data_IF_654853104436
#
_entry.id   IF_654853104436
#
_cell.length_a   1.000
_cell.length_b   1.000
_cell.length_c   1.000
_cell.angle_alpha   90.00
_cell.angle_beta   90.00
_cell.angle_gamma   90.00
#
_symmetry.space_group_name_H-M   'P 1'
#
loop_
_entity.id
_entity.type
_entity.pdbx_description
1 polymer ?
#
# COMPACT_ATOMS: atom_id res chain seq x y z
N UNK A 1 20.17 -24.82 34.35
CA UNK A 1 19.40 -25.02 33.23
C UNK A 1 18.18 -24.05 33.91
N UNK A 2 17.76 -23.22 34.93
CA UNK A 2 16.97 -21.91 34.80
C UNK A 2 17.56 -20.53 33.94
N UNK A 3 18.86 -20.64 33.91
CA UNK A 3 18.96 -19.44 33.15
C UNK A 3 19.10 -19.03 31.97
N UNK A 4 18.92 -20.48 31.12
CA UNK A 4 18.61 -20.25 29.21
C UNK A 4 17.11 -20.50 29.35
N UNK A 5 16.64 -21.40 30.04
CA UNK A 5 14.83 -21.00 30.03
C UNK A 5 14.27 -20.14 30.12
N UNK A 6 15.21 -19.27 30.80
CA UNK A 6 14.79 -17.44 31.47
C UNK A 6 15.09 -16.58 30.48
N UNK A 7 16.52 -16.61 29.89
CA UNK A 7 16.61 -16.27 28.69
C UNK A 7 15.72 -16.32 27.37
N UNK A 8 14.99 -17.40 26.73
CA UNK A 8 14.43 -17.79 26.25
C UNK A 8 12.72 -17.65 26.35
N UNK A 9 12.41 -17.59 27.49
CA UNK A 9 10.96 -17.27 28.23
C UNK A 9 11.12 -15.29 27.26
N UNK A 10 12.23 -14.84 27.64
CA UNK A 10 12.44 -13.11 27.69
C UNK A 10 12.53 -13.21 26.13
N UNK A 11 13.09 -14.08 25.21
CA UNK A 11 13.24 -13.60 23.78
C UNK A 11 11.89 -13.84 22.98
N UNK A 12 11.05 -14.85 23.87
CA UNK A 12 9.81 -15.19 23.14
C UNK A 12 8.38 -14.13 23.49
N UNK A 13 9.02 -13.52 24.62
CA UNK A 13 7.92 -12.24 24.92
C UNK A 13 8.58 -11.14 24.44
N UNK A 14 9.68 -11.29 23.79
CA UNK A 14 9.90 -10.18 22.82
C UNK A 14 9.53 -10.43 21.11
N UNK A 15 8.06 -10.02 21.07
CA UNK A 15 7.73 -9.38 20.03
C UNK A 15 8.00 -8.29 19.52
N UNK A 16 8.98 -7.73 18.63
CA UNK A 16 9.41 -6.84 18.28
C UNK A 16 8.13 -5.83 18.26
N UNK A 17 8.21 -4.61 18.78
CA UNK A 17 7.36 -3.56 18.80
C UNK A 17 7.50 -2.81 19.51
N UNK A 18 7.51 -1.57 19.16
CA UNK A 18 7.18 -0.28 19.95
C UNK A 18 7.76 0.13 21.24
N UNK A 19 8.65 -0.61 21.83
CA UNK A 19 8.94 -0.91 23.13
C UNK A 19 10.43 -0.54 23.23
N UNK A 20 11.15 0.41 23.44
CA UNK A 20 12.87 0.36 23.79
C UNK A 20 13.26 -1.03 25.06
N UNK A 21 13.55 -2.04 24.24
CA UNK A 21 13.68 -3.26 25.01
C UNK A 21 14.28 -3.26 26.18
N UNK A 22 13.87 -3.22 27.73
CA UNK A 22 14.57 -3.32 28.57
C UNK A 22 16.40 -4.21 28.14
N UNK A 23 17.49 -3.86 28.29
CA UNK A 23 18.18 -5.00 27.85
C UNK A 23 18.90 -5.86 28.88
N UNK A 24 18.75 -7.32 28.34
CA UNK A 24 18.80 -8.40 28.66
C UNK A 24 20.31 -8.62 29.60
N UNK A 25 21.20 -8.20 29.11
CA UNK A 25 22.50 -8.45 29.63
C UNK A 25 22.61 -7.95 31.66
N UNK A 26 22.00 -6.81 32.07
CA UNK A 26 22.06 -6.99 33.20
C UNK A 26 21.52 -7.78 34.39
N UNK A 27 20.77 -8.54 34.26
CA UNK A 27 19.83 -9.66 34.32
C UNK A 27 20.84 -11.07 34.94
N UNK A 28 21.69 -10.90 33.83
CA UNK A 28 22.38 -12.49 34.33
C UNK A 28 23.99 -12.00 34.51
N UNK A 29 25.17 -12.65 35.05
CA UNK A 29 26.45 -12.89 35.53
C UNK A 29 26.92 -12.64 33.99
N UNK A 30 28.43 -11.54 34.19
CA UNK A 30 28.77 -11.40 32.90
C UNK A 30 29.78 -12.34 32.94
N UNK A 31 30.04 -12.96 34.00
CA UNK A 31 31.05 -14.03 33.56
C UNK A 31 30.61 -15.58 33.33
N UNK A 32 29.55 -15.42 33.50
CA UNK A 32 29.02 -16.97 32.48
C UNK A 32 28.43 -17.17 30.89
N UNK A 33 28.81 -18.49 30.66
CA UNK A 33 28.57 -18.60 28.97
C UNK A 33 26.91 -17.83 28.73
N UNK A 34 26.17 -17.26 29.42
CA UNK A 34 24.39 -17.12 29.50
C UNK A 34 24.34 -15.56 29.39
N UNK A 35 25.52 -14.89 30.15
CA UNK A 35 25.76 -13.40 30.35
C UNK A 35 26.33 -12.74 29.48
N UNK A 36 27.39 -13.84 28.71
CA UNK A 36 27.75 -13.92 27.00
C UNK A 36 27.03 -13.50 25.99
N UNK A 37 25.81 -14.24 26.22
CA UNK A 37 24.89 -14.64 25.08
C UNK A 37 24.10 -13.79 25.74
N UNK A 38 23.84 -13.05 26.47
CA UNK A 38 22.66 -12.41 26.50
C UNK A 38 23.36 -10.54 26.13
N UNK A 39 24.38 -10.47 26.34
CA UNK A 39 25.02 -9.09 26.15
C UNK A 39 25.47 -8.70 24.37
N UNK A 40 25.80 -9.89 23.64
CA UNK A 40 25.42 -10.45 22.17
C UNK A 40 24.47 -10.22 21.48
N UNK A 41 23.00 -10.97 22.53
CA UNK A 41 21.37 -10.67 21.91
C UNK A 41 21.49 -8.86 21.67
N UNK A 42 21.84 -8.09 23.16
CA UNK A 42 21.42 -6.94 23.21
C UNK A 42 22.18 -5.79 22.31
N UNK A 43 23.73 -6.15 22.20
CA UNK A 43 24.69 -5.64 21.06
C UNK A 43 23.83 -5.82 19.45
N UNK A 44 23.37 -7.20 19.25
CA UNK A 44 22.61 -7.28 17.91
C UNK A 44 21.47 -6.65 17.73
N UNK A 45 20.24 -6.55 19.35
CA UNK A 45 18.87 -5.69 19.00
C UNK A 45 19.37 -4.39 18.98
N UNK A 46 20.52 -3.54 19.45
CA UNK A 46 20.93 -2.56 19.74
C UNK A 46 21.40 -1.82 17.72
N UNK A 47 22.34 -2.51 17.29
CA UNK A 47 22.53 -2.62 15.61
C UNK A 47 21.17 -2.84 14.73
N UNK A 48 20.42 -3.76 14.70
CA UNK A 48 19.31 -3.67 14.00
C UNK A 48 18.26 -2.51 14.64
N UNK A 49 17.87 -2.13 15.63
CA UNK A 49 17.40 -1.10 16.18
C UNK A 49 18.08 0.23 15.25
N UNK A 50 19.46 0.48 15.21
CA UNK A 50 19.90 1.61 14.47
C UNK A 50 19.71 1.40 13.05
N UNK A 51 19.62 0.30 12.25
CA UNK A 51 19.68 0.26 11.29
C UNK A 51 18.52 0.55 10.89
N UNK A 52 16.98 0.26 11.44
CA UNK A 52 15.46 0.06 11.12
C UNK A 52 15.54 1.76 10.89
N UNK A 53 16.11 2.41 12.69
CA UNK A 53 16.17 3.75 12.26
C UNK A 53 17.05 4.70 11.73
N UNK A 54 17.96 4.30 11.19
CA UNK A 54 18.62 5.06 9.81
C UNK A 54 17.65 4.95 8.46
N UNK A 55 16.71 3.59 8.53
CA UNK A 55 15.96 3.78 7.03
C UNK A 55 14.79 4.19 6.93
N UNK A 56 14.33 4.47 8.22
CA UNK A 56 13.75 5.63 8.88
C UNK A 56 13.50 6.83 8.09
N UNK A 57 14.97 7.24 8.98
CA UNK A 57 15.12 8.73 8.92
C UNK A 57 15.20 9.23 7.30
N UNK A 58 15.89 8.04 6.86
CA UNK A 58 16.25 8.29 5.23
C UNK A 58 15.24 8.08 4.27
N UNK A 59 14.19 7.61 4.57
CA UNK A 59 12.80 7.39 3.90
C UNK A 59 11.73 8.64 4.36
N UNK A 60 12.00 9.46 5.48
CA UNK A 60 11.68 10.71 6.03
C UNK A 60 12.22 11.58 5.22
N UNK A 61 13.43 11.68 4.74
CA UNK A 61 14.21 13.09 3.98
C UNK A 61 13.95 13.07 2.59
N UNK A 62 13.89 11.59 2.42
CA UNK A 62 13.85 11.08 0.76
C UNK A 62 12.49 11.75 0.77
N UNK A 63 11.19 11.99 1.51
CA UNK A 63 9.91 12.24 0.94
C UNK A 63 9.80 13.50 0.94
N UNK A 64 10.43 13.84 1.89
CA UNK A 64 10.29 15.41 2.01
C UNK A 64 11.01 16.21 0.34
N UNK A 65 12.15 16.01 0.56
CA UNK A 65 13.07 16.33 -0.72
C UNK A 65 11.93 15.88 -1.91
N UNK A 66 10.84 14.99 -2.18
CA UNK A 66 10.42 14.51 -3.08
C UNK A 66 9.00 15.21 -3.30
N UNK A 67 8.60 15.88 -2.26
CA UNK A 67 7.17 16.89 -1.81
C UNK A 67 7.24 18.06 -2.96
N UNK A 68 8.28 18.85 -2.48
CA UNK A 68 9.28 19.82 -2.81
C UNK A 68 8.76 20.22 -4.83
N UNK A 69 9.81 19.29 -5.35
CA UNK A 69 9.73 19.10 -6.76
C UNK A 69 8.34 19.00 -7.25
N UNK A 70 7.44 18.09 -7.08
CA UNK A 70 5.86 18.02 -7.17
C UNK A 70 5.23 18.65 -6.62
N UNK A 71 5.45 20.00 -5.46
CA UNK A 71 4.49 20.51 -5.35
C UNK A 71 4.71 21.40 -6.37
N UNK A 72 5.87 21.76 -6.75
CA UNK A 72 6.33 22.90 -7.91
C UNK A 72 5.76 22.36 -9.35
N UNK A 73 5.51 21.26 -9.79
CA UNK A 73 4.98 20.70 -10.86
C UNK A 73 3.32 20.80 -10.82
N UNK A 74 2.90 20.41 -9.88
CA UNK A 74 1.66 20.92 -9.54
C UNK A 74 0.68 22.00 -9.63
N UNK A 75 1.65 23.20 -9.40
CA UNK A 75 1.45 24.45 -8.93
C UNK A 75 1.61 24.89 -10.42
N UNK A 76 2.67 24.74 -11.60
CA UNK A 76 2.56 24.50 -13.04
C UNK A 76 1.68 24.29 -14.08
N UNK A 77 1.27 23.30 -13.33
CA UNK A 77 0.02 22.29 -13.98
C UNK A 77 -0.98 22.66 -13.77
N UNK A 78 -1.53 23.13 -12.28
CA UNK A 78 -2.77 23.75 -12.29
C UNK A 78 -2.96 25.41 -12.64
N UNK A 79 -1.73 26.38 -12.96
CA UNK A 79 -1.90 27.28 -13.34
C UNK A 79 -1.83 27.25 -14.68
N UNK A 80 -1.46 26.56 -15.61
CA UNK A 80 -1.74 26.08 -17.17
C UNK A 80 -3.16 26.24 -17.60
N UNK A 81 -3.73 24.94 -16.08
CA UNK A 81 -4.97 24.61 -16.68
C UNK A 81 -5.93 25.39 -16.29
N UNK A 82 -6.17 27.14 -15.79
CA UNK A 82 -6.32 28.16 -15.67
C UNK A 82 -6.95 28.79 -17.48
N UNK A 83 -5.69 28.31 -17.75
CA UNK A 83 -6.13 29.20 -19.29
C UNK A 83 -7.34 28.68 -20.07
N UNK A 84 -8.07 29.31 -20.32
CA UNK A 84 -9.25 29.26 -20.98
C UNK A 84 -9.22 28.86 -22.48
N UNK A 85 -7.72 29.21 -23.47
CA UNK A 85 -7.41 28.74 -24.79
C UNK A 85 -6.15 28.08 -25.21
N UNK A 86 -6.68 26.99 -24.25
CA UNK A 86 -5.69 25.34 -24.17
C UNK A 86 -6.58 24.86 -25.26
N UNK A 87 -5.41 24.23 -26.61
CA UNK A 87 -4.87 23.18 -27.37
C UNK A 87 -6.15 21.69 -26.24
N UNK A 88 -7.00 21.04 -27.73
CA UNK A 88 -7.18 19.71 -26.46
C UNK A 88 -5.90 18.92 -26.07
N UNK A 89 -5.26 18.79 -27.36
CA UNK A 89 -4.13 17.88 -26.76
C UNK A 89 -3.03 18.60 -26.10
N UNK A 90 -2.93 19.41 -25.86
CA UNK A 90 -2.36 20.20 -24.35
C UNK A 90 -2.92 20.06 -22.97
N UNK A 91 -4.46 20.15 -23.33
CA UNK A 91 -5.36 19.88 -21.65
C UNK A 91 -5.20 18.89 -21.61
N UNK A 92 -5.18 17.59 -22.44
CA UNK A 92 -4.98 16.07 -21.91
C UNK A 92 -3.87 15.94 -21.17
N UNK A 93 -2.34 16.45 -22.09
CA UNK A 93 -1.17 16.38 -21.54
C UNK A 93 -1.00 17.09 -19.39
N UNK A 94 -1.57 18.29 -19.83
CA UNK A 94 -1.38 18.86 -18.88
C UNK A 94 -2.49 17.92 -17.47
N UNK A 95 -3.59 17.60 -17.51
CA UNK A 95 -4.38 16.53 -17.20
C UNK A 95 -3.74 15.69 -16.71
N UNK A 96 -3.03 14.89 -17.93
CA UNK A 96 -1.58 13.46 -17.40
C UNK A 96 -0.75 13.89 -16.19
N UNK A 97 0.10 14.98 -16.93
CA UNK A 97 1.24 15.50 -15.67
C UNK A 97 0.05 15.58 -14.34
N UNK A 98 -1.27 16.18 -14.17
CA UNK A 98 -1.44 16.18 -12.93
C UNK A 98 -1.85 14.84 -11.95
N UNK A 99 -2.18 14.19 -12.92
CA UNK A 99 -2.66 12.69 -12.39
C UNK A 99 -1.19 12.01 -11.91
N UNK A 100 -0.58 12.24 -12.95
CA UNK A 100 0.77 11.24 -12.36
C UNK A 100 1.18 12.14 -11.51
N UNK A 101 1.80 13.05 -10.94
CA UNK A 101 2.01 13.78 -9.83
C UNK A 101 1.21 13.43 -8.84
N UNK A 102 -0.18 13.73 -8.74
CA UNK A 102 -0.43 13.11 -7.57
C UNK A 102 -0.50 11.68 -7.40
N UNK A 103 -0.40 10.46 -8.30
CA UNK A 103 -0.24 9.09 -7.87
C UNK A 103 1.39 9.07 -6.91
N UNK A 104 2.26 10.37 -7.78
CA UNK A 104 3.65 10.17 -6.79
C UNK A 104 3.67 10.63 -5.71
N UNK A 105 2.72 11.33 -5.08
CA UNK A 105 2.24 12.18 -3.96
C UNK A 105 1.36 10.75 -3.17
N UNK A 106 0.72 10.54 -3.49
CA UNK A 106 0.28 9.48 -2.46
C UNK A 106 0.55 8.14 -2.65
N UNK A 107 1.99 7.56 -3.04
CA UNK A 107 3.00 6.65 -2.94
C UNK A 107 3.84 6.84 -1.91
N UNK A 108 4.49 8.39 -1.96
CA UNK A 108 5.16 8.62 -1.17
C UNK A 108 4.83 8.95 -0.07
N UNK A 109 3.38 9.45 0.40
CA UNK A 109 2.54 9.60 1.44
C UNK A 109 2.63 7.44 2.45
N UNK A 110 2.29 7.36 1.58
CA UNK A 110 1.88 5.53 1.58
C UNK A 110 3.25 4.91 2.28
N UNK A 111 4.52 5.33 2.02
CA UNK A 111 6.12 4.70 2.02
C UNK A 111 6.05 4.98 3.28
N UNK A 112 6.06 6.59 3.10
CA UNK A 112 6.16 7.48 4.95
C UNK A 112 5.52 6.46 6.19
N UNK A 113 4.53 6.08 5.63
CA UNK A 113 3.34 5.57 6.93
C UNK A 113 4.07 3.84 7.11
N UNK A 114 4.38 3.67 6.02
CA UNK A 114 5.04 2.24 6.33
C UNK A 114 6.20 2.43 6.44
N UNK A 115 7.31 3.32 6.34
CA UNK A 115 8.36 3.52 7.11
C UNK A 115 8.75 3.69 8.63
N UNK A 116 7.46 4.43 8.97
CA UNK A 116 7.04 4.66 10.51
C UNK A 116 6.50 3.96 11.20
N UNK A 117 6.03 2.50 10.69
CA UNK A 117 5.60 1.54 11.03
C UNK A 117 4.41 2.14 11.74
N UNK A 118 3.48 3.31 11.78
CA UNK A 118 2.92 4.09 12.22
C UNK A 118 0.73 4.12 11.72
N UNK A 119 0.64 4.07 11.76
CA UNK A 119 -1.00 4.32 11.52
C UNK A 119 -1.14 5.54 11.55
N UNK A 120 -1.45 6.05 10.20
CA UNK A 120 -2.18 8.03 10.09
C UNK A 120 -3.22 7.81 10.96
N UNK A 121 -3.76 8.66 11.25
CA UNK A 121 -4.73 9.56 11.91
C UNK A 121 -5.63 9.34 10.73
N UNK A 122 -6.69 9.55 10.91
CA UNK A 122 -8.36 9.91 9.99
C UNK A 122 -9.05 8.77 9.72
N UNK A 123 -9.97 8.96 8.86
CA UNK A 123 -11.17 8.08 8.53
C UNK A 123 -11.22 8.47 7.43
N UNK A 124 -11.85 7.43 6.37
CA UNK A 124 -12.03 7.70 4.80
C UNK A 124 -13.68 6.83 4.40
N UNK A 125 -14.13 7.56 3.53
CA UNK A 125 -15.43 6.79 2.84
C UNK A 125 -14.70 6.26 1.87
N UNK A 126 -14.65 4.93 2.31
CA UNK A 126 -14.33 3.98 0.86
C UNK A 126 -15.54 4.35 -0.96
N UNK A 127 -16.35 4.54 -0.27
CA UNK A 127 -17.23 4.65 -2.12
C UNK A 127 -16.51 5.86 -2.37
N UNK A 128 -16.59 6.90 -1.59
CA UNK A 128 -15.73 8.40 -2.27
C UNK A 128 -14.57 7.94 -2.64
N UNK A 129 -13.53 7.56 -2.16
CA UNK A 129 -12.24 7.45 -2.66
C UNK A 129 -12.19 6.23 -3.69
N UNK A 130 -13.23 5.24 -3.88
CA UNK A 130 -13.27 4.76 -4.91
C UNK A 130 -13.89 5.58 -6.35
N UNK A 131 -14.94 6.53 -6.55
CA UNK A 131 -15.05 7.22 -7.01
C UNK A 131 -14.33 8.47 -7.64
N UNK A 132 -13.38 8.88 -6.62
CA UNK A 132 -12.76 9.55 -7.28
C UNK A 132 -11.42 8.73 -8.32
N UNK A 133 -11.14 7.99 -7.74
CA UNK A 133 -10.38 7.02 -8.38
C UNK A 133 -10.88 6.53 -9.89
N UNK A 134 -11.80 5.96 -10.02
CA UNK A 134 -12.59 5.47 -11.41
C UNK A 134 -12.79 6.57 -12.29
N UNK A 135 -13.29 8.09 -11.64
CA UNK A 135 -13.31 9.12 -12.55
C UNK A 135 -12.07 9.79 -12.79
N UNK A 136 -10.62 9.35 -12.32
CA UNK A 136 -9.62 9.44 -13.05
C UNK A 136 -8.86 8.88 -14.06
N UNK A 137 -9.41 7.17 -13.79
CA UNK A 137 -9.36 6.16 -15.02
C UNK A 137 -10.43 6.32 -15.88
N UNK A 138 -11.46 7.15 -15.21
CA UNK A 138 -12.60 7.23 -17.03
C UNK A 138 -11.56 8.11 -17.63
N UNK A 139 -11.42 9.31 -17.30
CA UNK A 139 -10.64 10.54 -17.80
C UNK A 139 -9.23 9.89 -18.75
N UNK A 140 -9.15 8.53 -19.24
CA UNK A 140 -7.67 7.84 -19.44
C UNK A 140 -7.59 7.02 -19.86
N UNK A 141 -9.23 6.20 -20.27
CA UNK A 141 -9.24 5.40 -21.43
C UNK A 141 -9.04 5.78 -22.77
N UNK A 142 -9.20 6.72 -23.10
CA UNK A 142 -8.57 6.84 -24.21
C UNK A 142 -9.22 6.22 -25.48
N UNK A 143 -10.46 5.67 -25.11
CA UNK A 143 -11.33 5.29 -26.25
C UNK A 143 -11.05 3.72 -26.14
N UNK A 144 -10.54 3.06 -24.85
CA UNK A 144 -10.44 1.74 -24.70
C UNK A 144 -12.08 1.27 -24.30
N UNK A 145 -12.84 0.60 -25.07
CA UNK A 145 -14.39 0.18 -24.56
C UNK A 145 -14.38 -0.69 -22.91
N UNK A 146 -14.03 0.30 -22.21
CA UNK A 146 -13.90 0.05 -20.55
C UNK A 146 -14.90 0.57 -19.81
N UNK A 147 -15.98 -0.33 -19.06
CA UNK A 147 -17.09 0.49 -18.55
C UNK A 147 -16.70 0.24 -17.29
N UNK A 148 -16.65 1.45 -16.03
CA UNK A 148 -16.22 1.62 -14.54
C UNK A 148 -17.43 1.88 -14.38
N UNK A 149 -17.61 0.70 -13.20
CA UNK A 149 -19.18 1.27 -12.21
C UNK A 149 -18.67 1.16 -10.95
N UNK A 150 -19.38 1.36 -9.97
CA UNK A 150 -19.30 1.62 -8.31
C UNK A 150 -20.79 1.20 -7.90
N UNK A 151 -20.84 -0.18 -7.32
CA UNK A 151 -22.06 -0.46 -6.91
C UNK A 151 -21.77 -0.76 -5.07
N UNK A 152 -22.97 -0.86 -4.46
CA UNK A 152 -22.88 -1.50 -3.28
C UNK A 152 -23.43 -0.31 -2.07
N UNK A 153 -22.67 -0.59 -0.82
CA UNK A 153 -22.49 0.67 -0.23
C UNK A 153 -21.87 1.42 -0.40
N UNK A 154 -22.69 2.79 -0.02
CA UNK A 154 -22.25 4.18 0.06
C UNK A 154 -21.31 4.95 1.26
N UNK A 155 -21.71 4.28 2.90
CA UNK A 155 -21.28 5.04 3.83
C UNK A 155 -20.50 4.17 4.49
N UNK A 156 -19.40 2.90 3.84
CA UNK A 156 -18.54 2.58 4.44
C UNK A 156 -17.50 3.22 5.10
N UNK A 157 -17.01 3.50 5.79
CA UNK A 157 -15.95 4.44 6.52
C UNK A 157 -15.17 3.29 7.22
N UNK A 158 -13.79 3.70 6.98
CA UNK A 158 -12.39 2.86 7.71
C UNK A 158 -11.21 3.72 8.48
N UNK A 159 -10.84 3.62 9.24
CA UNK A 159 -9.99 4.32 10.10
C UNK A 159 -8.61 3.90 9.56
N UNK A 160 -8.26 4.81 8.33
CA UNK A 160 -7.33 5.30 8.41
C UNK A 160 -7.63 6.10 7.38
N UNK A 161 -6.37 7.15 6.91
CA UNK A 161 -6.44 8.36 6.51
C UNK A 161 -6.32 7.81 4.80
N UNK A 162 -6.78 8.73 3.83
CA UNK A 162 -7.32 8.59 2.37
C UNK A 162 -6.48 8.74 1.69
N UNK A 163 -5.03 8.86 1.85
CA UNK A 163 -3.78 8.75 0.94
C UNK A 163 -3.10 7.03 1.16
N UNK A 164 -3.97 6.42 2.55
CA UNK A 164 -3.52 4.44 2.70
C UNK A 164 -4.62 4.06 2.00
N UNK A 165 -5.48 4.30 1.77
CA UNK A 165 -6.77 4.00 1.26
C UNK A 165 -7.25 4.00 -0.64
N UNK A 166 -6.62 5.51 -0.71
CA UNK A 166 -6.10 5.82 -2.10
C UNK A 166 -5.06 4.97 -2.93
N UNK A 167 -4.28 4.90 -2.17
CA UNK A 167 -3.26 4.02 -2.60
C UNK A 167 -3.24 2.59 -2.49
N UNK A 168 -3.78 1.92 -1.53
CA UNK A 168 -4.79 0.54 -1.79
C UNK A 168 -5.48 0.16 -2.78
N UNK A 169 -6.96 1.45 -2.88
CA UNK A 169 -7.47 0.96 -4.02
C UNK A 169 -7.31 1.40 -5.55
N UNK A 170 -6.38 2.46 -4.99
CA UNK A 170 -5.62 2.85 -6.85
C UNK A 170 -4.77 1.82 -7.36
N UNK A 171 -4.32 0.71 -6.57
CA UNK A 171 -3.23 -0.13 -7.36
C UNK A 171 -4.60 -1.29 -7.70
N UNK A 172 -5.09 -1.54 -6.98
CA UNK A 172 -6.38 -2.47 -7.13
C UNK A 172 -6.96 -2.25 -8.56
N UNK A 173 -7.96 -1.15 -8.65
CA UNK A 173 -8.36 -0.39 -9.65
C UNK A 173 -7.20 -0.44 -11.02
N UNK A 174 -6.32 0.26 -10.63
CA UNK A 174 -5.37 0.48 -11.42
C UNK A 174 -4.80 -0.70 -12.48
N UNK A 175 -4.81 -1.80 -11.69
CA UNK A 175 -4.56 -2.86 -12.16
C UNK A 175 -6.04 -3.67 -13.40
N UNK A 176 -6.30 -3.91 -12.36
CA UNK A 176 -8.03 -3.57 -13.22
C UNK A 176 -8.35 -3.08 -15.18
N UNK A 177 -7.43 -2.12 -14.27
CA UNK A 177 -8.20 -0.87 -15.90
C UNK A 177 -6.83 -1.42 -16.70
N UNK A 178 -5.83 -1.50 -16.09
CA UNK A 178 -4.58 -2.07 -17.06
C UNK A 178 -4.84 -3.30 -17.97
N UNK A 179 -4.75 -4.08 -16.90
CA UNK A 179 -5.42 -5.68 -18.03
C UNK A 179 -6.58 -6.02 -18.51
N UNK A 180 -7.57 -5.13 -18.20
CA UNK A 180 -8.25 -5.32 -19.34
C UNK A 180 -8.51 -4.85 -20.42
N UNK A 181 -8.47 -4.84 -21.51
CA UNK A 181 -8.57 -4.65 -23.13
C UNK A 181 -9.97 -4.10 -23.12
N UNK A 182 -10.94 -4.72 -22.92
CA UNK A 182 -12.53 -4.59 -22.95
C UNK A 182 -13.14 -4.96 -21.72
N UNK A 183 -14.70 -4.81 -22.20
CA UNK A 183 -15.45 -4.95 -21.38
C UNK A 183 -15.64 -4.29 -19.98
N UNK A 184 -15.82 -4.95 -18.59
CA UNK A 184 -16.13 -4.13 -17.51
C UNK A 184 -15.11 -4.29 -16.41
N UNK A 185 -14.78 -2.91 -15.51
CA UNK A 185 -14.05 -2.94 -13.92
C UNK A 185 -14.89 -2.75 -12.99
N UNK A 186 -15.54 -3.44 -12.22
CA UNK A 186 -16.88 -3.60 -11.33
C UNK A 186 -15.93 -2.69 -10.00
N UNK A 187 -16.31 -2.01 -8.92
CA UNK A 187 -15.90 -2.08 -7.81
C UNK A 187 -17.01 -1.61 -7.32
N UNK A 188 -17.14 -2.67 -5.90
CA UNK A 188 -18.58 -3.07 -5.26
C UNK A 188 -18.06 -2.57 -4.12
N UNK A 189 -18.51 -2.46 -3.04
CA UNK A 189 -18.10 -1.68 -1.61
C UNK A 189 -19.73 -2.58 -1.11
N UNK A 190 -19.09 -3.64 0.24
CA UNK A 190 -19.80 -4.59 0.98
C UNK A 190 -19.57 -3.58 2.41
N UNK A 191 -19.92 -4.59 3.14
CA UNK A 191 -20.00 -4.14 4.68
C UNK A 191 -19.00 -3.81 5.03
N UNK A 192 -17.90 -4.81 5.08
CA UNK A 192 -16.52 -4.48 5.63
C UNK A 192 -15.12 -4.38 4.92
N UNK A 193 -15.82 -4.80 3.49
CA UNK A 193 -15.16 -5.14 2.13
C UNK A 193 -15.03 -4.29 0.98
N UNK A 194 -14.39 -3.81 0.07
CA UNK A 194 -14.64 -3.83 -1.27
C UNK A 194 -13.77 -4.56 -1.87
N UNK A 195 -14.75 -4.82 -2.99
CA UNK A 195 -13.59 -5.69 -4.43
C UNK A 195 -13.89 -5.52 -5.85
N UNK A 196 -12.80 -5.52 -6.47
CA UNK A 196 -12.42 -4.90 -7.75
C UNK A 196 -12.69 -6.28 -8.98
N UNK A 197 -13.36 -5.92 -9.71
CA UNK A 197 -13.68 -7.56 -10.78
C UNK A 197 -13.02 -6.64 -11.80
N UNK A 198 -12.52 -7.16 -12.50
CA UNK A 198 -12.17 -7.23 -14.06
C UNK A 198 -12.73 -8.03 -14.94
N UNK A 199 -12.40 -7.49 -16.04
CA UNK A 199 -12.81 -8.67 -17.99
C UNK A 199 -11.68 -8.79 -18.64
N UNK A 200 -10.39 -8.97 -17.48
CA UNK A 200 -9.00 -9.35 -18.33
C UNK A 200 -8.99 -10.44 -18.59
N UNK A 201 -7.42 -11.15 -18.95
CA UNK A 201 -7.14 -12.62 -19.31
C UNK A 201 -6.98 -13.50 -17.74
N UNK A 202 -7.71 -12.84 -16.96
CA UNK A 202 -7.72 -14.00 -15.80
C UNK A 202 -6.26 -14.03 -15.27
N UNK A 203 -6.13 -14.81 -14.10
CA UNK A 203 -4.87 -15.68 -13.04
C UNK A 203 -5.32 -17.03 -12.88
N UNK A 204 -3.89 -17.82 -13.19
CA UNK A 204 -4.39 -19.18 -12.45
C UNK A 204 -4.33 -19.21 -11.08
N UNK A 205 -4.75 -19.95 -10.13
CA UNK A 205 -4.25 -19.86 -9.03
C UNK A 205 -3.16 -20.19 -8.09
N UNK A 206 -2.16 -20.90 -8.67
CA UNK A 206 -0.73 -20.64 -8.75
C UNK A 206 -0.41 -19.35 -8.60
N UNK A 207 -0.66 -18.24 -10.05
CA UNK A 207 -0.07 -17.18 -9.74
C UNK A 207 -0.90 -16.05 -8.97
N UNK A 208 -2.12 -16.33 -8.92
CA UNK A 208 -3.04 -15.57 -7.46
C UNK A 208 -2.18 -15.77 -6.29
N UNK A 209 -1.76 -16.84 -5.66
CA UNK A 209 -1.00 -16.84 -4.84
C UNK A 209 0.09 -16.37 -4.69
N UNK A 210 0.76 -15.93 -5.73
CA UNK A 210 2.18 -15.79 -5.61
C UNK A 210 2.18 -13.58 -5.85
N UNK A 211 1.01 -13.59 -6.06
CA UNK A 211 0.72 -12.10 -6.82
C UNK A 211 1.22 -11.31 -5.63
N UNK A 212 1.62 -11.35 -4.25
CA UNK A 212 1.94 -10.13 -2.85
C UNK A 212 3.39 -10.52 -2.92
N UNK A 213 3.87 -11.57 -3.11
CA UNK A 213 5.63 -11.41 -3.24
C UNK A 213 6.29 -10.71 -3.93
N UNK A 214 7.38 -9.93 -3.22
CA UNK A 214 7.85 -8.71 -4.18
C UNK A 214 8.81 -9.03 -5.89
N UNK A 215 8.40 -8.06 -6.38
CA UNK A 215 8.70 -8.39 -7.79
C UNK A 215 8.12 -9.34 -8.65
N UNK A 216 7.34 -10.81 -7.86
CA UNK A 216 6.56 -11.30 -9.04
C UNK A 216 5.78 -10.56 -10.17
N UNK A 217 5.59 -11.56 -10.85
CA UNK A 217 4.80 -10.95 -12.34
C UNK A 217 4.32 -12.46 -12.79
N UNK A 218 2.90 -12.33 -13.18
CA UNK A 218 1.96 -13.81 -13.31
C UNK A 218 3.05 -13.67 -15.00
N UNK A 219 2.22 -15.39 -15.00
CA UNK A 219 3.04 -15.92 -16.64
C UNK A 219 2.35 -15.33 -17.65
N UNK A 220 1.32 -14.33 -17.39
CA UNK A 220 0.67 -13.72 -18.53
C UNK A 220 0.67 -12.05 -18.72
N UNK A 221 1.82 -11.29 -17.66
CA UNK A 221 2.42 -10.17 -17.53
C UNK A 221 3.11 -10.06 -18.97
N UNK A 222 2.83 -9.99 -20.40
CA UNK A 222 3.31 -10.09 -21.27
C UNK A 222 4.01 -8.06 -21.29
N UNK A 223 4.79 -8.08 -21.53
CA UNK A 223 5.40 -6.59 -22.10
C UNK A 223 4.73 -5.13 -20.89
N UNK A 224 3.98 -5.17 -20.36
CA UNK A 224 3.90 -4.38 -19.31
C UNK A 224 4.95 -3.65 -18.37
N UNK A 225 5.01 -2.51 -18.23
CA UNK A 225 5.78 -1.63 -17.73
C UNK A 225 4.87 -1.48 -16.63
N UNK A 226 5.94 -2.08 -16.02
CA UNK A 226 5.12 -1.90 -14.26
C UNK A 226 5.86 -2.44 -12.96
N UNK A 227 6.92 -1.92 -12.27
CA UNK A 227 7.55 -2.34 -11.27
C UNK A 227 7.27 -3.73 -10.25
N UNK A 228 5.90 -4.09 -10.55
CA UNK A 228 5.36 -5.05 -9.45
C UNK A 228 5.52 -4.91 -7.64
N UNK A 229 5.92 -3.49 -7.65
CA UNK A 229 5.68 -2.93 -6.46
C UNK A 229 4.18 -2.62 -5.57
N UNK A 230 3.23 -2.24 -6.73
CA UNK A 230 1.94 -1.75 -6.16
C UNK A 230 1.45 -2.69 -4.65
N UNK A 231 1.76 -4.52 -5.67
CA UNK A 231 0.47 -5.19 -4.46
C UNK A 231 1.58 -5.24 -3.06
N UNK A 232 2.67 -5.35 -3.09
CA UNK A 232 3.52 -5.44 -2.12
C UNK A 232 3.49 -4.17 -1.16
N UNK A 233 3.01 -3.08 -1.65
CA UNK A 233 2.65 -1.63 -1.11
C UNK A 233 1.28 -2.03 -0.51
N UNK A 234 0.24 -2.74 -1.35
CA UNK A 234 -0.86 -2.63 -0.32
C UNK A 234 -0.88 -4.25 0.76
N UNK A 235 -0.04 -4.88 0.20
CA UNK A 235 -0.04 -6.19 1.59
C UNK A 235 0.88 -5.48 2.93
N UNK A 236 1.42 -4.45 2.15
CA UNK A 236 2.29 -3.52 3.96
C UNK A 236 1.28 -3.04 4.74
N UNK A 237 0.38 -2.14 3.46
CA UNK A 237 -0.85 -1.59 4.14
C UNK A 237 -1.50 -2.20 4.96
N UNK A 238 -1.90 -3.70 4.44
CA UNK A 238 -2.65 -4.37 5.34
C UNK A 238 -2.28 -4.72 6.43
N UNK A 239 -0.79 -5.72 6.40
CA UNK A 239 0.19 -5.79 7.74
C UNK A 239 -0.22 -4.31 8.78
N UNK A 240 -0.30 -3.05 8.01
CA UNK A 240 -0.04 -1.77 9.30
C UNK A 240 -1.55 -1.27 9.60
N UNK A 241 -2.53 -1.59 8.75
CA UNK A 241 -3.72 -1.25 9.41
C UNK A 241 -4.69 -2.79 9.20
N UNK A 242 -4.11 -3.75 9.47
CA UNK A 242 -4.94 -5.25 9.87
C UNK A 242 -5.95 -5.18 8.68
N UNK A 243 -5.90 -4.91 7.97
CA UNK A 243 -6.65 -5.02 6.67
C UNK A 243 -5.67 -6.60 6.18
N UNK A 244 -7.09 -6.95 5.46
CA UNK A 244 -6.67 -8.50 3.96
C UNK A 244 -6.67 -8.09 3.41
N UNK A 245 -5.97 -8.53 2.25
CA UNK A 245 -6.41 -8.65 0.54
C UNK A 245 -6.41 -9.79 -0.19
N UNK A 246 -7.08 -10.25 -1.00
CA UNK A 246 -7.16 -12.07 -1.59
C UNK A 246 -7.17 -11.02 -3.25
N UNK A 247 -6.83 -12.11 -3.88
CA UNK A 247 -6.81 -11.82 -4.78
C UNK A 247 -7.46 -13.29 -5.41
N UNK A 248 -8.42 -13.60 -6.33
CA UNK A 248 -8.97 -15.19 -6.88
C UNK A 248 -9.35 -14.66 -8.80
N UNK A 249 -9.20 -15.83 -9.17
CA UNK A 249 -9.38 -15.85 -10.42
C UNK A 249 -11.30 -15.29 -10.47
N UNK A 250 -11.49 -14.61 -11.57
CA UNK A 250 -12.96 -14.30 -11.82
C UNK A 250 -13.69 -15.92 -12.62
N UNK A 251 -14.82 -15.87 -12.81
CA UNK A 251 -15.44 -16.81 -12.61
C UNK A 251 -15.24 -17.51 -13.94
N UNK A 252 -15.80 -17.08 -15.74
CA UNK A 252 -15.40 -16.98 -16.59
C UNK A 252 -14.01 -16.57 -17.26
N UNK A 253 -13.63 -15.36 -16.58
CA UNK A 253 -12.73 -14.86 -17.10
C UNK A 253 -12.12 -13.25 -15.96
N UNK A 254 -10.98 -12.88 -15.85
CA UNK A 254 -10.61 -11.78 -15.24
C UNK A 254 -10.51 -12.25 -13.88
N UNK A 255 -10.20 -11.27 -13.23
CA UNK A 255 -9.87 -11.68 -11.60
C UNK A 255 -10.62 -10.26 -10.94
N UNK A 256 -10.88 -11.55 -9.67
CA UNK A 256 -11.57 -10.26 -8.60
C UNK A 256 -10.41 -9.94 -7.33
N UNK A 257 -10.05 -8.91 -7.43
CA UNK A 257 -9.55 -8.38 -5.86
C UNK A 257 -10.07 -7.94 -4.70
N UNK A 258 -10.08 -8.25 -3.60
CA UNK A 258 -11.03 -8.29 -2.68
C UNK A 258 -10.38 -6.96 -1.04
N UNK A 259 -10.28 -6.23 -0.70
CA UNK A 259 -9.80 -5.40 0.38
C UNK A 259 -10.85 -5.48 1.38
N UNK A 260 -10.54 -6.58 1.96
CA UNK A 260 -11.34 -6.29 3.97
C UNK A 260 -10.47 -5.93 5.30
N UNK A 261 -11.49 -4.67 5.74
CA UNK A 261 -11.07 -4.06 6.12
C UNK A 261 -11.45 -4.65 7.83
N UNK A 262 -10.37 -4.50 8.50
CA UNK A 262 -10.72 -4.49 10.06
C UNK A 262 -12.22 -4.59 10.51
N UNK A 263 -12.65 -5.38 10.92
CA UNK A 263 -13.33 -5.07 11.97
C UNK A 263 -13.21 -3.84 13.01
N UNK A 264 -14.18 -2.93 13.19
CA UNK A 264 -14.13 -1.70 13.85
C UNK A 264 -14.21 -2.26 15.25
N UNK A 265 -13.21 -1.84 16.45
CA UNK A 265 -13.33 -2.33 17.62
C UNK A 265 -14.55 -1.30 18.01
N UNK A 266 -15.60 -1.98 18.75
CA UNK A 266 -16.62 -0.58 18.90
C UNK A 266 -15.69 -0.81 20.37
N UNK A 267 -16.04 0.75 21.20
CA UNK A 267 -15.34 1.16 22.16
C UNK A 267 -15.94 0.62 23.54
#
# INVERSE_FOLDING_TARGET
MKPVSDLAKRLRAYRGGTSDPEPLAPRFPDDDEVGQLAQALDDYSARLTEVVQRDREFNADVSHELRTPLAVIRGATELLLTRPDLEEKVLQRLQRIKRAEQQCSDLIGALLLLSRNERGQGTSNVARVAEQLLDSHRAQLGGKPIILTLEGQRDLVVDAPESALSVALGNLIGNAVKYSLEGEVRVNVGNNAVSVADSGPGLSEEDAAKLFQRGYRGTHAGHSQGGGIGLSIVSRLCDLYGWQVSVRPGGDRGVIATLTFAPKLLP
#
